data_IF_623361556525
#
_entry.id   IF_623361556525
#
_cell.length_a   1.000
_cell.length_b   1.000
_cell.length_c   1.000
_cell.angle_alpha   90.00
_cell.angle_beta   90.00
_cell.angle_gamma   90.00
#
_symmetry.space_group_name_H-M   'P 1'
#
loop_
_entity.id
_entity.type
_entity.pdbx_description
1 polymer ?
#
# COMPACT_ATOMS: atom_id res chain seq x y z
N UNK A 1 -18.50 -18.07 -2.05
CA UNK A 1 -17.21 -17.89 -1.56
C UNK A 1 -16.58 -17.00 -2.83
N UNK A 2 -15.86 -15.44 -2.65
CA UNK A 2 -15.49 -14.51 -3.65
C UNK A 2 -14.42 -15.55 -3.91
N UNK A 3 -13.78 -15.14 -5.02
CA UNK A 3 -12.38 -15.75 -5.59
C UNK A 3 -11.14 -14.79 -5.09
N UNK A 4 -10.64 -15.26 -4.27
CA UNK A 4 -9.18 -14.24 -3.82
C UNK A 4 -8.52 -13.53 -5.13
N UNK A 5 -8.48 -12.29 -5.03
CA UNK A 5 -7.90 -11.52 -6.31
C UNK A 5 -6.63 -11.34 -5.68
N UNK A 6 -5.65 -11.24 -6.73
CA UNK A 6 -3.97 -10.97 -6.87
C UNK A 6 -3.67 -10.11 -8.04
N UNK A 7 -2.67 -9.19 -7.70
CA UNK A 7 -1.87 -8.29 -8.84
C UNK A 7 -3.10 -7.62 -9.18
N UNK A 8 -2.69 -7.99 -10.83
CA UNK A 8 -3.62 -7.07 -12.14
C UNK A 8 -5.20 -7.31 -11.72
N UNK A 9 -5.27 -8.85 -12.32
CA UNK A 9 -6.67 -8.86 -11.99
C UNK A 9 -7.59 -8.06 -10.85
N UNK A 10 -7.13 -8.15 -9.57
CA UNK A 10 -7.28 -7.31 -8.28
C UNK A 10 -7.48 -6.17 -8.31
N UNK A 11 -6.58 -5.56 -9.04
CA UNK A 11 -6.47 -3.78 -9.86
C UNK A 11 -7.49 -3.60 -10.64
N UNK A 12 -7.91 -4.63 -11.93
CA UNK A 12 -8.94 -4.76 -12.94
C UNK A 12 -10.80 -4.75 -11.93
N UNK A 13 -10.56 -5.86 -11.37
CA UNK A 13 -12.00 -6.03 -10.75
C UNK A 13 -12.46 -4.85 -9.41
N UNK A 14 -11.02 -4.42 -8.50
CA UNK A 14 -11.63 -3.20 -7.96
C UNK A 14 -12.02 -2.05 -8.73
N UNK A 15 -11.30 -1.72 -9.33
CA UNK A 15 -11.48 -0.53 -10.35
C UNK A 15 -12.46 -0.27 -11.17
N UNK A 16 -13.08 -1.72 -11.83
CA UNK A 16 -14.34 -1.43 -12.39
C UNK A 16 -15.62 -1.44 -11.29
N UNK A 17 -15.27 -1.86 -10.22
CA UNK A 17 -16.17 -1.98 -9.21
C UNK A 17 -16.70 -1.12 -8.47
N UNK A 18 -16.08 -0.40 -8.61
CA UNK A 18 -15.27 1.44 -7.24
C UNK A 18 -15.16 -0.24 -5.26
N UNK A 19 -14.12 -0.84 -5.58
CA UNK A 19 -13.96 -1.94 -4.62
C UNK A 19 -15.38 -2.62 -3.84
N UNK A 20 -16.62 -2.78 -4.85
CA UNK A 20 -17.58 -4.33 -4.54
C UNK A 20 -16.30 -5.19 -4.75
N UNK A 21 -15.68 -5.57 -5.12
CA UNK A 21 -14.69 -7.02 -5.52
C UNK A 21 -13.33 -6.37 -5.07
N UNK A 22 -12.86 -7.18 -4.27
CA UNK A 22 -11.40 -7.24 -4.11
C UNK A 22 -11.40 -5.91 -3.01
N UNK A 23 -11.99 -4.90 -2.42
CA UNK A 23 -11.51 -4.43 -0.82
C UNK A 23 -11.64 -5.09 0.29
N UNK A 24 -12.38 -6.17 0.67
CA UNK A 24 -12.27 -7.23 1.63
C UNK A 24 -11.19 -8.27 1.35
N UNK A 25 -10.13 -8.34 1.36
CA UNK A 25 -8.97 -9.40 1.34
C UNK A 25 -8.49 -10.33 2.27
N UNK A 26 -8.59 -11.39 2.64
CA UNK A 26 -7.93 -12.34 3.34
C UNK A 26 -8.36 -11.87 5.35
N UNK A 27 -9.28 -11.24 5.34
CA UNK A 27 -10.04 -10.40 6.37
C UNK A 27 -9.43 -9.07 7.06
N UNK A 28 -8.83 -8.31 5.80
CA UNK A 28 -8.02 -7.03 5.60
C UNK A 28 -8.66 -6.62 4.59
N UNK A 29 -8.51 -5.21 4.74
CA UNK A 29 -9.38 -4.11 3.27
C UNK A 29 -7.95 -3.75 2.71
N UNK A 30 -7.89 -3.49 1.64
CA UNK A 30 -7.18 -3.08 0.30
C UNK A 30 -8.03 -1.68 -0.35
N UNK A 31 -6.77 -1.22 -0.27
CA UNK A 31 -6.94 0.08 -1.51
C UNK A 31 -6.19 0.34 -2.71
N UNK A 32 -6.02 0.88 -3.14
CA UNK A 32 -5.43 0.36 -4.83
C UNK A 32 -4.97 2.17 -4.94
N UNK A 33 -2.85 1.50 -4.80
CA UNK A 33 -2.27 2.64 -5.02
C UNK A 33 -1.72 3.14 -6.23
N UNK A 34 -1.89 4.39 -6.69
CA UNK A 34 -1.58 4.53 -8.63
C UNK A 34 -0.45 5.70 -8.07
N UNK A 35 0.69 4.99 -8.59
CA UNK A 35 2.20 6.04 -8.87
C UNK A 35 2.72 6.07 -10.15
N UNK A 36 3.86 6.93 -10.35
CA UNK A 36 4.18 7.22 -12.00
C UNK A 36 5.26 6.36 -11.20
N UNK A 37 5.43 5.73 -12.85
CA UNK A 37 6.75 4.64 -13.16
C UNK A 37 8.52 5.78 -12.88
N UNK A 38 8.94 5.69 -12.25
CA UNK A 38 10.72 6.20 -12.06
C UNK A 38 11.15 6.22 -14.05
N UNK A 39 10.69 5.48 -14.15
CA UNK A 39 11.34 5.15 -15.57
C UNK A 39 11.20 5.39 -16.68
N UNK A 40 9.80 4.71 -16.83
CA UNK A 40 8.57 5.01 -17.61
C UNK A 40 7.83 6.06 -18.04
N UNK A 41 7.67 6.86 -16.69
CA UNK A 41 6.53 7.91 -16.79
C UNK A 41 4.98 7.74 -16.72
N UNK A 42 4.68 6.34 -17.29
CA UNK A 42 3.44 5.45 -17.01
C UNK A 42 2.90 5.16 -15.51
N UNK A 43 1.59 5.32 -15.10
CA UNK A 43 0.78 5.26 -14.23
C UNK A 43 0.66 3.63 -14.14
N UNK A 44 1.36 3.24 -12.54
CA UNK A 44 1.22 1.49 -12.42
C UNK A 44 0.46 2.00 -11.03
N UNK A 45 -0.69 0.94 -10.79
CA UNK A 45 -1.39 0.21 -9.80
C UNK A 45 -1.14 -0.65 -9.82
N UNK A 46 -1.23 -0.63 -7.83
CA UNK A 46 -0.94 -1.53 -6.82
C UNK A 46 -1.78 -2.02 -5.74
N UNK A 47 -2.56 -3.02 -5.99
CA UNK A 47 -2.82 -3.55 -4.39
C UNK A 47 -2.45 -3.73 -3.42
N UNK A 48 -2.87 -2.76 -2.43
CA UNK A 48 -2.16 -2.92 -1.25
C UNK A 48 -3.43 -2.74 -0.02
N UNK A 49 -2.42 -3.53 1.15
CA UNK A 49 -3.24 -3.67 2.64
C UNK A 49 -3.36 -2.11 2.88
N UNK A 50 -4.29 -1.30 3.43
CA UNK A 50 -3.57 -0.22 4.23
C UNK A 50 -4.86 -0.31 5.27
N UNK A 51 -4.42 0.91 6.49
CA UNK A 51 -4.93 1.23 7.58
C UNK A 51 -5.08 2.92 8.06
N UNK A 52 -6.31 3.47 8.29
CA UNK A 52 -6.54 4.73 8.57
C UNK A 52 -5.62 4.74 9.46
N UNK A 53 -4.97 6.26 9.37
CA UNK A 53 -4.50 7.11 10.64
C UNK A 53 -4.16 8.54 10.77
N UNK A 54 -5.37 8.86 11.87
CA UNK A 54 -5.66 10.29 11.74
C UNK A 54 -6.30 10.50 10.52
N UNK A 55 -5.82 11.78 9.60
CA UNK A 55 -6.51 12.31 8.75
C UNK A 55 -5.11 11.45 7.37
N UNK A 56 -4.75 10.48 8.06
CA UNK A 56 -3.67 9.52 6.58
C UNK A 56 -4.49 8.72 6.60
N UNK A 57 -3.70 7.71 5.84
CA UNK A 57 -3.52 6.08 5.77
C UNK A 57 -2.31 5.51 5.56
N UNK A 58 -2.10 4.57 6.00
CA UNK A 58 -0.51 3.94 6.23
C UNK A 58 -0.61 2.41 5.35
N UNK A 59 0.23 2.53 4.29
CA UNK A 59 0.84 1.47 3.38
C UNK A 59 1.87 0.66 4.30
N UNK A 60 2.36 -0.59 3.75
CA UNK A 60 3.49 -0.92 3.81
C UNK A 60 4.39 -1.47 2.34
N UNK A 61 5.54 -0.83 2.85
CA UNK A 61 6.19 -1.50 1.24
C UNK A 61 7.10 -3.05 2.14
N UNK A 62 6.39 -4.08 2.25
CA UNK A 62 7.23 -5.09 2.35
C UNK A 62 7.38 -6.46 1.34
N UNK A 63 6.67 -6.56 0.49
CA UNK A 63 6.75 -7.15 -0.65
C UNK A 63 6.75 -8.91 -0.47
N UNK A 64 6.42 -9.16 1.23
CA UNK A 64 6.30 -10.70 1.57
C UNK A 64 7.86 -10.54 2.34
N UNK A 65 8.30 -9.67 2.69
CA UNK A 65 9.93 -10.19 2.87
C UNK A 65 11.00 -9.91 2.15
N UNK A 66 10.84 -9.67 0.54
CA UNK A 66 12.15 -9.79 -0.11
C UNK A 66 12.96 -8.77 -0.11
N UNK A 67 14.04 -9.29 -0.72
CA UNK A 67 15.57 -8.19 -0.25
C UNK A 67 15.49 -6.61 -0.87
N UNK A 68 14.87 -6.86 -2.04
CA UNK A 68 14.78 -5.66 -2.84
C UNK A 68 13.24 -4.87 -2.19
N UNK A 69 12.89 -3.70 -2.14
CA UNK A 69 11.85 -2.58 -2.24
C UNK A 69 11.11 -2.71 -3.35
N UNK A 70 9.80 -3.00 -3.23
CA UNK A 70 8.75 -3.04 -4.85
C UNK A 70 8.74 -2.08 -5.55
N UNK A 71 8.47 -2.15 -6.64
CA UNK A 71 8.66 -1.04 -7.51
C UNK A 71 7.63 -0.25 -7.46
N UNK A 72 6.12 -0.09 -6.59
CA UNK A 72 5.51 1.11 -6.41
C UNK A 72 6.39 2.07 -5.07
N UNK A 73 7.12 1.01 -4.27
CA UNK A 73 7.87 2.15 -3.05
C UNK A 73 9.02 3.16 -3.67
N UNK A 74 9.77 2.14 -5.01
CA UNK A 74 10.47 3.02 -5.45
C UNK A 74 10.38 4.21 -6.67
N UNK A 75 9.17 4.30 -6.80
CA UNK A 75 8.47 5.09 -7.66
C UNK A 75 7.88 6.33 -7.20
N UNK A 76 7.37 6.08 -5.57
CA UNK A 76 6.75 7.12 -4.96
C UNK A 76 7.57 8.00 -4.32
N UNK A 77 9.12 7.32 -3.82
CA UNK A 77 10.02 7.26 -3.20
C UNK A 77 11.08 8.38 -4.55
N UNK A 78 10.59 8.60 -5.68
CA UNK A 78 10.61 9.45 -7.15
C UNK A 78 10.01 10.52 -7.15
N UNK A 79 8.99 10.36 -6.55
CA UNK A 79 7.56 11.03 -7.54
C UNK A 79 6.55 10.81 -6.41
N UNK A 80 6.46 11.62 -5.11
CA UNK A 80 5.44 11.46 -3.89
C UNK A 80 4.38 12.25 -4.36
N UNK A 81 4.06 12.31 -5.54
CA UNK A 81 2.42 12.96 -6.04
C UNK A 81 1.60 11.62 -6.38
N UNK A 82 0.54 11.01 -5.72
CA UNK A 82 0.29 9.65 -5.70
C UNK A 82 -1.26 9.41 -6.13
N UNK A 83 -2.22 8.52 -6.37
CA UNK A 83 -3.66 8.62 -5.67
C UNK A 83 -3.75 7.88 -5.64
N UNK A 84 -4.87 7.54 -4.47
CA UNK A 84 -4.97 6.42 -3.92
C UNK A 84 -6.87 6.08 -4.08
N UNK A 85 -7.48 5.21 -4.61
CA UNK A 85 -8.57 4.31 -3.97
C UNK A 85 -8.58 4.14 -3.23
N UNK A 86 -10.02 4.14 -2.56
CA UNK A 86 -10.71 3.04 -1.47
C UNK A 86 -12.11 3.13 -1.75
N UNK A 87 -12.25 1.96 -2.14
CA UNK A 87 -13.83 1.79 -2.89
C UNK A 87 -14.13 2.70 -3.75
N UNK A 88 -15.58 3.67 -3.81
CA UNK A 88 -15.89 4.96 -4.49
C UNK A 88 -15.03 5.71 -4.59
N UNK A 89 -14.52 6.10 -3.27
CA UNK A 89 -13.38 7.30 -3.00
C UNK A 89 -11.90 7.53 -4.00
N UNK A 90 -11.82 8.23 -4.81
CA UNK A 90 -10.50 8.18 -5.33
C UNK A 90 -9.99 9.92 -5.73
N UNK A 91 -8.76 9.76 -4.82
CA UNK A 91 -8.12 10.99 -4.59
C UNK A 91 -6.66 11.03 -4.91
N UNK A 92 -6.11 12.57 -5.40
CA UNK A 92 -4.86 12.84 -4.90
C UNK A 92 -4.48 12.92 -3.90
N UNK A 93 -3.17 12.73 -3.62
CA UNK A 93 -2.24 12.46 -2.30
C UNK A 93 -0.92 12.46 -2.41
N UNK A 94 -0.25 13.01 -0.94
CA UNK A 94 1.01 13.10 -0.99
C UNK A 94 1.81 12.19 -0.27
N UNK A 95 2.72 11.19 -0.66
CA UNK A 95 3.49 9.88 -0.29
C UNK A 95 4.35 10.37 0.47
N UNK A 96 4.73 9.61 1.86
CA UNK A 96 6.05 9.91 1.95
C UNK A 96 6.65 8.78 3.03
N UNK A 97 7.77 8.43 2.99
CA UNK A 97 7.91 7.45 4.17
C UNK A 97 8.13 8.02 5.68
N UNK A 98 7.38 6.56 6.69
CA UNK A 98 7.68 7.65 8.17
C UNK A 98 8.39 7.41 8.66
N UNK A 99 8.95 8.73 10.08
CA UNK A 99 10.18 8.66 10.13
C UNK A 99 10.48 7.68 11.11
N UNK A 100 11.99 7.15 11.47
CA UNK A 100 11.77 6.46 12.41
C UNK A 100 11.34 6.67 13.29
N UNK A 101 11.21 7.99 14.27
CA UNK A 101 10.16 7.90 15.06
C UNK A 101 8.47 7.78 15.24
N UNK A 102 8.18 7.91 13.80
CA UNK A 102 6.81 7.60 13.73
C UNK A 102 6.69 6.11 13.63
N UNK A 103 7.19 5.27 12.67
CA UNK A 103 7.73 4.27 12.33
C UNK A 103 7.05 3.25 13.33
N UNK A 104 7.96 3.07 14.93
CA UNK A 104 7.01 2.28 15.51
C UNK A 104 5.68 2.28 15.74
N UNK A 105 4.76 3.04 16.15
CA UNK A 105 3.53 3.24 16.37
C UNK A 105 2.60 2.98 15.20
N UNK A 106 3.26 3.34 13.88
CA UNK A 106 2.74 3.33 12.81
C UNK A 106 2.50 1.53 12.46
N UNK A 107 4.01 1.43 12.76
CA UNK A 107 3.89 -0.15 12.47
C UNK A 107 3.16 -1.27 13.19
N UNK A 108 3.05 -0.91 14.83
CA UNK A 108 1.61 -1.76 15.61
C UNK A 108 0.59 -1.44 15.04
N UNK A 109 0.00 -0.31 14.34
CA UNK A 109 -1.15 -0.24 13.53
C UNK A 109 -1.17 -1.47 12.70
N UNK A 110 -0.69 -1.48 11.76
CA UNK A 110 -0.58 -1.94 10.45
C UNK A 110 -0.37 -3.16 11.33
N UNK A 111 0.30 -4.28 11.86
CA UNK A 111 0.94 -5.25 12.20
C UNK A 111 -0.53 -6.09 13.18
N UNK A 112 -1.69 -5.04 14.03
CA UNK A 112 -2.51 -5.37 14.62
C UNK A 112 -3.21 -5.68 13.65
N UNK A 113 -3.18 -5.42 12.32
CA UNK A 113 -4.47 -5.69 10.86
C UNK A 113 -3.10 -6.59 10.77
N UNK A 114 -2.76 -7.42 10.27
CA UNK A 114 -1.54 -8.06 9.50
C UNK A 114 -0.31 -8.54 10.03
N UNK A 115 -0.22 -9.27 11.19
CA UNK A 115 0.73 -9.76 12.09
C UNK A 115 2.03 -10.60 11.32
N UNK A 116 1.92 -10.86 10.14
CA UNK A 116 2.60 -11.85 9.34
C UNK A 116 3.49 -10.35 8.78
N UNK A 117 3.18 -9.48 8.65
CA UNK A 117 4.57 -7.64 8.56
C UNK A 117 6.01 -8.47 9.89
N UNK A 118 5.37 -8.56 10.85
CA UNK A 118 6.73 -8.97 11.52
C UNK A 118 7.38 -10.36 11.23
N UNK A 119 6.94 -11.40 10.73
CA UNK A 119 7.50 -12.54 10.04
C UNK A 119 8.42 -11.56 9.07
N UNK A 120 8.04 -10.84 8.61
CA UNK A 120 8.48 -10.67 6.78
C UNK A 120 9.77 -9.93 7.44
N UNK A 121 10.02 -8.95 8.48
CA UNK A 121 11.21 -8.37 9.01
C UNK A 121 12.40 -9.34 9.29
N UNK A 122 11.80 -10.89 9.71
CA UNK A 122 12.91 -11.66 9.91
C UNK A 122 13.30 -12.25 8.43
N UNK A 123 12.92 -11.70 7.32
CA UNK A 123 13.41 -12.75 5.98
C UNK A 123 14.14 -11.60 5.33
N UNK A 124 14.61 -9.92 5.85
CA UNK A 124 15.49 -9.22 4.99
C UNK A 124 16.41 -8.47 6.24
N UNK A 125 17.45 -7.92 5.80
CA UNK A 125 18.32 -6.94 5.91
C UNK A 125 17.97 -5.52 6.24
N UNK A 126 16.82 -5.04 4.70
CA UNK A 126 16.69 -3.53 4.97
C UNK A 126 15.40 -3.11 5.83
N UNK A 127 15.21 -2.06 6.17
CA UNK A 127 14.24 -1.75 7.31
C UNK A 127 12.90 -1.51 6.15
N UNK A 128 11.53 -2.61 6.21
CA UNK A 128 10.49 -2.30 6.08
C UNK A 128 10.02 -1.00 5.85
N UNK A 129 9.60 -0.09 4.93
CA UNK A 129 9.07 0.91 4.78
C UNK A 129 7.46 1.07 5.33
N UNK A 130 7.47 2.07 6.00
CA UNK A 130 5.69 2.55 6.42
C UNK A 130 5.53 3.45 5.69
N UNK A 131 4.43 3.63 4.63
CA UNK A 131 3.99 4.67 3.98
C UNK A 131 3.20 5.47 4.17
N UNK A 132 3.22 6.71 4.55
CA UNK A 132 2.02 7.86 5.11
C UNK A 132 1.75 7.75 4.09
N UNK A 133 0.09 8.23 3.79
CA UNK A 133 -0.56 8.38 2.17
C UNK A 133 -1.53 9.64 3.16
N UNK A 134 -1.39 11.16 2.70
CA UNK A 134 -2.28 12.49 2.96
C UNK A 134 -2.74 12.90 2.16
N UNK A 135 -3.93 12.66 2.13
CA UNK A 135 -4.65 13.52 0.88
C UNK A 135 -4.39 14.85 0.90
N UNK A 136 -4.43 15.19 -0.92
CA UNK A 136 -4.16 16.62 -1.10
C UNK A 136 -5.44 17.41 -0.88
#
# INVERSE_FOLDING_TARGET
MSEMLFGKEHVQRYVETDGAEGHDWQGTTVAILTTTGRKSGEKRSTPLIYQPYGDAYLLVASQGGAPDHPLWYKNLSADPEVELQIRGDRFKAHARTATPKERPDMWRTMTATWPDYDVYTTKTSREIPVVVIERA
#
